data_IF_808893286153
#
_entry.id   IF_808893286153
#
_cell.length_a   1.000
_cell.length_b   1.000
_cell.length_c   1.000
_cell.angle_alpha   90.00
_cell.angle_beta   90.00
_cell.angle_gamma   90.00
#
_symmetry.space_group_name_H-M   'P 1'
#
loop_
_entity.id
_entity.type
_entity.pdbx_description
1 polymer ?
#
# COMPACT_ATOMS: atom_id res chain seq x y z
N UNK A 1 4.03 28.56 1.24
CA UNK A 1 2.70 28.36 1.19
C UNK A 1 2.14 28.26 0.37
N UNK A 2 2.12 26.33 0.26
CA UNK A 2 0.91 26.21 -1.06
C UNK A 2 -0.45 25.98 -0.26
N UNK A 3 -1.27 26.19 -1.02
CA UNK A 3 -2.92 26.34 -0.25
C UNK A 3 -2.89 25.03 -0.18
N UNK A 4 -3.67 24.46 1.00
CA UNK A 4 -4.71 23.39 0.96
C UNK A 4 -5.71 22.85 -0.49
N UNK A 5 -5.57 21.92 -1.14
CA UNK A 5 -6.34 21.54 -1.52
C UNK A 5 -7.64 21.84 -1.46
N UNK A 6 -8.59 22.64 -1.67
CA UNK A 6 -10.63 22.82 -1.04
C UNK A 6 -11.09 21.74 -1.93
N UNK A 7 -11.98 21.37 -1.20
CA UNK A 7 -12.81 20.18 -0.96
C UNK A 7 -13.87 20.68 -1.87
N UNK A 8 -13.85 22.07 -2.92
CA UNK A 8 -15.06 21.71 -3.69
C UNK A 8 -14.85 21.82 -5.21
N UNK A 9 -13.48 21.01 -5.16
CA UNK A 9 -13.04 20.48 -6.58
C UNK A 9 -13.74 18.83 -7.19
N UNK A 10 -14.53 17.91 -5.92
CA UNK A 10 -14.47 16.54 -6.41
C UNK A 10 -16.26 16.53 -6.95
N UNK A 11 -16.94 17.82 -7.28
CA UNK A 11 -17.95 17.52 -7.32
C UNK A 11 -18.67 17.43 -9.44
N UNK A 12 -17.37 17.20 -10.24
CA UNK A 12 -17.31 17.11 -11.22
C UNK A 12 -16.45 16.32 -11.77
N UNK A 13 -15.69 15.18 -11.31
CA UNK A 13 -14.34 14.28 -12.24
C UNK A 13 -15.96 13.15 -13.16
N UNK A 14 -15.08 13.25 -14.09
CA UNK A 14 -16.01 12.49 -15.51
C UNK A 14 -15.69 11.17 -14.86
N UNK A 15 -16.86 10.14 -14.63
CA UNK A 15 -17.28 8.81 -14.57
C UNK A 15 -17.24 8.32 -15.54
N UNK A 16 -16.57 7.04 -15.96
CA UNK A 16 -16.92 6.60 -17.31
C UNK A 16 -17.35 4.78 -16.72
N UNK A 17 -18.32 4.43 -17.28
CA UNK A 17 -18.40 2.67 -16.79
C UNK A 17 -18.26 1.64 -17.81
N UNK A 18 -17.48 0.96 -17.98
CA UNK A 18 -17.31 -0.08 -18.55
C UNK A 18 -17.76 -1.39 -18.56
N UNK A 19 -18.67 -2.53 -19.72
CA UNK A 19 -18.99 -3.03 -19.38
C UNK A 19 -17.80 -4.22 -19.64
N UNK A 20 -17.68 -5.47 -19.08
CA UNK A 20 -16.97 -6.44 -20.12
C UNK A 20 -16.55 -6.67 -21.35
N UNK A 21 -15.21 -6.09 -21.89
CA UNK A 21 -15.21 -6.34 -23.28
C UNK A 21 -14.97 -4.89 -24.10
N UNK A 22 -15.69 -4.05 -23.19
CA UNK A 22 -15.59 -2.86 -23.53
C UNK A 22 -13.73 -2.49 -23.23
N UNK A 23 -13.41 -0.83 -23.95
CA UNK A 23 -11.97 -0.35 -24.12
C UNK A 23 -12.40 1.01 -24.24
N UNK A 24 -11.83 1.84 -22.99
CA UNK A 24 -11.45 3.23 -23.16
C UNK A 24 -10.34 3.69 -23.21
N UNK A 25 -10.05 4.48 -24.46
CA UNK A 25 -8.82 5.53 -24.39
C UNK A 25 -8.49 6.66 -24.10
N UNK A 26 -7.07 6.70 -23.54
CA UNK A 26 -6.95 7.79 -23.10
C UNK A 26 -5.57 8.69 -23.85
N UNK A 27 -5.52 9.94 -23.63
CA UNK A 27 -4.65 10.83 -24.00
C UNK A 27 -5.10 12.35 -24.15
N UNK A 28 -3.93 13.32 -24.71
CA UNK A 28 -4.61 14.46 -24.50
C UNK A 28 -5.12 15.25 -25.60
N UNK A 29 -5.40 14.70 -26.59
CA UNK A 29 -6.08 14.29 -27.91
C UNK A 29 -7.77 14.61 -27.51
N UNK A 30 -8.46 15.11 -27.24
CA UNK A 30 -10.05 15.05 -27.21
C UNK A 30 -10.58 14.76 -28.49
N UNK A 31 -10.66 14.99 -29.49
CA UNK A 31 -11.00 14.35 -30.49
C UNK A 31 -11.07 12.64 -30.97
N UNK A 32 -9.48 12.23 -30.47
CA UNK A 32 -9.25 10.97 -30.85
C UNK A 32 -9.22 9.76 -29.27
N UNK A 33 -9.74 10.41 -28.15
CA UNK A 33 -9.87 9.75 -27.12
C UNK A 33 -11.03 9.62 -26.42
N UNK A 34 -11.37 8.67 -25.45
CA UNK A 34 -12.65 8.82 -25.11
C UNK A 34 -13.03 9.66 -23.25
N UNK A 35 -11.42 9.87 -22.74
CA UNK A 35 -10.91 10.37 -21.89
C UNK A 35 -9.80 11.31 -22.19
N UNK A 36 -10.55 12.89 -21.75
CA UNK A 36 -8.97 13.58 -22.42
C UNK A 36 -8.31 14.30 -21.27
N UNK A 37 -7.21 13.78 -20.78
CA UNK A 37 -6.14 14.39 -20.02
C UNK A 37 -5.25 15.71 -21.08
N UNK A 38 -5.66 17.05 -20.87
CA UNK A 38 -5.46 17.87 -21.26
C UNK A 38 -4.21 18.37 -20.66
N UNK A 39 -2.77 17.97 -20.95
CA UNK A 39 -1.91 18.26 -20.34
C UNK A 39 -0.71 17.73 -20.95
N UNK A 40 0.23 18.87 -21.31
CA UNK A 40 1.14 18.99 -21.95
C UNK A 40 2.55 17.49 -22.24
N UNK A 41 2.51 17.21 -20.55
CA UNK A 41 3.18 16.23 -20.66
C UNK A 41 2.92 14.62 -20.65
N UNK A 42 1.33 14.49 -21.17
CA UNK A 42 0.61 13.73 -21.43
C UNK A 42 0.30 13.45 -22.98
N UNK A 43 1.07 12.12 -23.57
CA UNK A 43 0.70 11.77 -24.81
C UNK A 43 -0.39 12.07 -25.69
N UNK A 44 -0.59 12.50 -26.90
CA UNK A 44 -1.77 12.47 -27.46
C UNK A 44 -2.79 11.12 -27.79
N UNK A 45 -1.97 10.44 -27.96
CA UNK A 45 -2.54 8.49 -27.99
C UNK A 45 -1.63 8.34 -26.39
N UNK A 46 -2.48 7.99 -25.35
CA UNK A 46 -1.70 7.80 -24.14
C UNK A 46 -1.48 6.27 -23.70
N UNK A 47 -3.20 5.69 -23.52
CA UNK A 47 -3.41 4.28 -23.17
C UNK A 47 -4.58 4.40 -23.77
N UNK A 48 -4.77 2.87 -23.17
CA UNK A 48 -5.99 2.24 -23.33
C UNK A 48 -6.62 1.57 -22.24
N UNK A 49 -7.78 1.25 -21.56
CA UNK A 49 -7.98 0.51 -20.47
C UNK A 49 -9.22 -0.26 -20.99
N UNK A 50 -8.94 -1.62 -20.78
CA UNK A 50 -9.19 -2.75 -20.88
C UNK A 50 -10.67 -3.30 -19.71
N UNK A 51 -12.03 -3.31 -19.82
CA UNK A 51 -12.61 -3.96 -18.59
C UNK A 51 -12.70 -5.40 -19.38
N UNK A 52 -12.14 -6.59 -17.99
CA UNK A 52 -12.19 -7.95 -18.31
C UNK A 52 -13.10 -8.55 -17.11
N UNK A 53 -13.65 -9.89 -16.99
CA UNK A 53 -14.61 -9.87 -15.91
C UNK A 53 -14.35 -10.02 -14.72
N UNK A 54 -13.22 -10.17 -14.00
CA UNK A 54 -12.64 -10.16 -12.88
C UNK A 54 -11.46 -9.41 -12.74
N UNK A 55 -10.75 -8.69 -13.73
CA UNK A 55 -9.52 -7.76 -13.74
C UNK A 55 -9.61 -6.86 -14.44
N UNK A 56 -8.77 -5.90 -15.11
CA UNK A 56 -8.81 -4.76 -16.41
C UNK A 56 -7.15 -4.65 -17.00
N UNK A 57 -7.06 -4.51 -18.00
CA UNK A 57 -5.96 -4.51 -18.34
C UNK A 57 -5.85 -2.72 -18.85
N UNK A 58 -3.84 -2.80 -18.50
CA UNK A 58 -3.87 -1.67 -19.28
C UNK A 58 -2.57 -1.44 -20.51
N UNK A 59 -3.04 -0.83 -21.61
CA UNK A 59 -2.57 -0.53 -22.74
C UNK A 59 -1.43 0.80 -22.71
N UNK A 60 -0.16 0.90 -22.33
CA UNK A 60 0.46 2.22 -22.78
C UNK A 60 1.01 2.39 -24.19
N UNK A 61 0.34 2.99 -24.76
CA UNK A 61 0.97 3.51 -26.42
C UNK A 61 1.64 4.22 -26.16
N UNK A 62 2.62 5.12 -25.30
CA UNK A 62 3.57 5.97 -25.23
C UNK A 62 4.98 4.93 -26.06
N UNK A 63 5.38 5.49 -26.66
CA UNK A 63 6.89 5.07 -26.44
C UNK A 63 7.69 5.37 -26.03
N UNK A 64 8.22 6.37 -24.44
CA UNK A 64 9.03 6.68 -24.26
C UNK A 64 8.53 6.80 -22.76
N UNK A 65 7.53 7.12 -21.98
CA UNK A 65 7.13 7.24 -20.81
C UNK A 65 6.29 5.79 -20.12
N UNK A 66 6.90 5.51 -19.15
CA UNK A 66 6.39 4.19 -18.19
C UNK A 66 5.19 4.56 -16.98
N UNK A 67 4.12 4.27 -17.18
CA UNK A 67 3.05 4.25 -16.12
C UNK A 67 3.05 3.15 -15.36
N UNK A 68 2.88 3.55 -14.04
CA UNK A 68 2.87 3.40 -12.64
C UNK A 68 1.24 2.46 -12.29
N UNK A 69 0.88 1.12 -11.87
CA UNK A 69 -0.22 1.49 -11.62
C UNK A 69 -0.27 0.98 -10.23
N UNK A 70 -0.57 1.89 -9.04
CA UNK A 70 -0.87 1.52 -7.55
C UNK A 70 -2.16 1.21 -7.39
N UNK A 71 -1.44 0.33 -6.31
CA UNK A 71 -2.86 -0.66 -5.36
C UNK A 71 -2.77 0.80 -3.86
N UNK A 72 -4.02 1.30 -3.95
CA UNK A 72 -3.87 2.50 -2.65
C UNK A 72 -3.98 1.64 -1.79
N UNK A 73 -4.86 0.07 -1.65
CA UNK A 73 -4.82 -0.58 -0.26
C UNK A 73 -3.97 -1.58 0.01
N UNK A 74 -2.93 -1.47 -0.92
CA UNK A 74 -1.68 -2.62 -0.88
C UNK A 74 -0.23 -2.23 -0.36
N UNK A 75 -0.51 -0.64 0.44
CA UNK A 75 0.29 -0.49 1.04
C UNK A 75 1.62 0.05 0.66
N UNK A 76 1.42 0.34 -0.59
CA UNK A 76 2.37 0.61 -1.76
C UNK A 76 3.07 -0.15 -2.92
N UNK A 77 2.31 -1.79 -3.18
CA UNK A 77 2.02 -2.42 -4.01
C UNK A 77 1.83 -1.28 -5.49
N UNK A 78 2.64 -1.87 -6.02
CA UNK A 78 2.16 -1.57 -8.11
C UNK A 78 2.97 -2.28 -9.13
N UNK A 79 2.54 -2.03 -10.06
CA UNK A 79 2.85 -2.47 -11.20
C UNK A 79 3.20 -1.23 -12.25
N UNK A 80 4.37 -1.77 -12.84
CA UNK A 80 4.96 -0.58 -14.26
C UNK A 80 4.69 -1.38 -15.41
N UNK A 81 4.07 -0.72 -16.22
CA UNK A 81 3.67 -1.02 -17.34
C UNK A 81 4.42 0.30 -18.54
N UNK A 82 5.52 -0.65 -19.20
CA UNK A 82 6.32 -0.30 -19.85
C UNK A 82 6.14 0.88 -20.97
N UNK A 83 6.96 1.57 -21.91
CA UNK A 83 6.29 1.99 -22.92
C UNK A 83 6.25 0.71 -24.09
N UNK A 84 5.24 1.04 -24.66
CA UNK A 84 4.13 0.56 -25.90
C UNK A 84 3.77 -1.19 -24.64
N UNK A 85 3.86 -0.89 -23.88
CA UNK A 85 3.36 -2.18 -23.80
C UNK A 85 2.04 -2.54 -23.51
N UNK A 86 1.63 -3.83 -24.20
CA UNK A 86 -0.39 -3.61 -24.67
C UNK A 86 -0.78 -4.96 -23.18
N UNK A 87 -1.83 -4.77 -23.07
CA UNK A 87 -3.19 -5.20 -22.10
C UNK A 87 -2.24 -5.57 -20.60
N UNK A 88 -0.95 -5.04 -20.40
CA UNK A 88 -0.99 -5.49 -19.06
C UNK A 88 -2.31 -5.80 -17.77
N UNK A 89 -1.80 -6.91 -17.36
CA UNK A 89 -3.39 -7.32 -16.52
C UNK A 89 -3.06 -6.37 -15.37
N UNK A 90 -3.96 -5.94 -14.95
CA UNK A 90 -3.99 -5.46 -13.33
C UNK A 90 -5.05 -6.21 -12.55
N UNK A 91 -4.83 -6.44 -11.62
CA UNK A 91 -5.48 -7.31 -10.50
C UNK A 91 -5.81 -6.86 -9.37
N UNK A 92 -6.27 -5.39 -9.07
CA UNK A 92 -6.56 -4.57 -8.01
C UNK A 92 -7.20 -3.84 -8.25
N UNK A 93 -8.80 -4.15 -7.30
CA UNK A 93 -9.96 -3.93 -7.15
C UNK A 93 -10.07 -2.37 -6.94
N UNK A 94 -8.97 -1.62 -6.50
CA UNK A 94 -8.75 0.10 -6.60
C UNK A 94 -7.71 0.28 -6.89
N UNK A 95 -7.31 1.04 -8.61
CA UNK A 95 -6.01 1.04 -8.78
C UNK A 95 -5.81 2.82 -9.03
N UNK A 96 -5.00 3.22 -8.96
CA UNK A 96 -4.41 4.86 -9.76
C UNK A 96 -3.46 4.34 -10.81
N UNK A 97 -4.04 4.52 -11.68
CA UNK A 97 -3.04 4.87 -13.18
C UNK A 97 -2.04 6.31 -13.05
N UNK A 98 -0.91 6.00 -12.44
CA UNK A 98 0.43 7.28 -12.48
C UNK A 98 0.60 7.59 -13.58
N UNK A 99 0.91 8.77 -14.21
CA UNK A 99 1.49 9.41 -15.08
C UNK A 99 2.38 10.35 -14.98
N UNK A 100 3.45 9.99 -15.47
CA UNK A 100 4.76 11.19 -15.34
C UNK A 100 4.39 12.37 -16.43
N UNK A 101 4.10 13.58 -15.88
CA UNK A 101 3.76 14.64 -17.08
C UNK A 101 4.91 15.95 -16.44
N UNK A 102 6.15 16.03 -16.98
CA UNK A 102 6.38 17.16 -16.70
C UNK A 102 6.86 17.90 -15.75
N UNK A 103 7.40 17.06 -14.87
CA UNK A 103 7.11 17.17 -13.08
C UNK A 103 6.35 17.16 -12.60
N UNK A 104 5.37 16.94 -12.66
CA UNK A 104 3.82 16.29 -12.18
C UNK A 104 3.63 14.80 -12.28
N UNK A 105 2.45 14.47 -11.50
CA UNK A 105 2.16 13.11 -11.37
C UNK A 105 0.75 13.30 -11.30
N UNK A 106 0.33 12.61 -12.71
CA UNK A 106 -1.39 12.55 -12.70
C UNK A 106 -1.76 11.38 -12.71
N UNK A 107 -2.92 11.60 -12.07
CA UNK A 107 -3.60 10.30 -11.39
C UNK A 107 -4.71 10.03 -12.25
N UNK A 108 -5.23 8.80 -12.61
CA UNK A 108 -6.69 8.38 -13.23
C UNK A 108 -7.20 6.93 -12.30
N UNK A 109 -7.81 7.65 -11.46
CA UNK A 109 -8.68 6.47 -10.37
C UNK A 109 -9.59 5.29 -11.49
N UNK A 110 -9.19 3.88 -11.10
CA UNK A 110 -10.18 3.05 -11.83
C UNK A 110 -10.44 1.91 -10.55
N UNK A 111 -11.99 1.75 -10.60
CA UNK A 111 -12.48 0.91 -9.79
C UNK A 111 -13.24 -0.59 -10.13
N UNK A 112 -12.32 -1.76 -10.20
CA UNK A 112 -12.63 -2.93 -11.18
C UNK A 112 -13.62 -3.68 -10.14
N UNK A 113 -14.47 -4.58 -10.30
CA UNK A 113 -15.35 -5.54 -9.49
C UNK A 113 -14.74 -6.16 -8.41
N UNK A 114 -15.15 -6.50 -7.10
CA UNK A 114 -14.37 -6.84 -6.32
C UNK A 114 -14.26 -8.85 -6.39
N UNK A 115 -12.98 -8.86 -5.66
CA UNK A 115 -12.62 -10.84 -6.23
C UNK A 115 -13.41 -11.59 -5.07
N UNK A 116 -14.30 -12.44 -5.70
CA UNK A 116 -14.63 -13.58 -4.45
C UNK A 116 -13.67 -13.92 -3.75
N UNK A 117 -13.46 -14.36 -2.44
CA UNK A 117 -12.31 -14.40 -1.96
C UNK A 117 -12.96 -16.12 -1.06
N UNK A 118 -11.98 -17.26 -1.06
CA UNK A 118 -12.27 -18.78 -0.35
C UNK A 118 -12.82 -18.37 0.76
N UNK A 119 -13.91 -18.64 1.63
CA UNK A 119 -13.82 -18.82 2.87
C UNK A 119 -13.95 -19.76 3.52
N UNK A 120 -12.69 -20.70 3.74
CA UNK A 120 -12.77 -22.22 4.23
C UNK A 120 -12.70 -22.22 5.51
N UNK A 121 -14.62 -23.25 5.80
CA UNK A 121 -14.66 -24.00 7.23
C UNK A 121 -13.80 -25.29 7.52
N UNK A 122 -12.79 -25.22 7.91
CA UNK A 122 -12.48 -26.68 8.25
C UNK A 122 -11.38 -27.16 7.64
N UNK A 123 -9.93 -27.10 7.71
CA UNK A 123 -9.00 -27.98 6.23
C UNK A 123 -8.96 -29.79 7.03
N UNK A 124 -8.53 -30.09 5.61
CA UNK A 124 -8.29 -31.65 5.81
C UNK A 124 -7.47 -32.01 6.89
N UNK A 125 -7.52 -32.98 7.39
CA UNK A 125 -7.12 -33.71 8.75
C UNK A 125 -6.00 -33.54 8.64
N UNK A 126 -5.17 -32.98 10.03
CA UNK A 126 -3.94 -33.46 10.00
C UNK A 126 -3.25 -32.09 11.26
N UNK A 127 -1.77 -31.87 11.46
CA UNK A 127 -1.24 -31.10 12.12
C UNK A 127 -1.30 -29.67 11.86
N UNK A 128 -1.83 -28.85 12.98
CA UNK A 128 -2.15 -27.13 12.28
C UNK A 128 -0.66 -26.70 11.82
N UNK A 129 -1.10 -26.64 10.21
CA UNK A 129 0.76 -25.75 9.82
C UNK A 129 0.84 -24.69 11.25
N UNK A 130 2.42 -24.71 10.82
CA UNK A 130 2.79 -23.43 11.73
C UNK A 130 2.56 -22.02 10.78
N UNK A 131 2.39 -20.89 11.50
CA UNK A 131 2.28 -19.69 10.73
C UNK A 131 3.81 -19.67 10.31
N UNK A 132 4.13 -18.57 9.34
CA UNK A 132 5.49 -18.14 8.90
C UNK A 132 5.98 -17.17 10.10
N UNK A 133 4.90 -16.45 10.18
CA UNK A 133 5.03 -15.30 11.00
C UNK A 133 4.09 -15.26 12.76
N UNK A 134 4.21 -15.35 13.56
CA UNK A 134 3.58 -15.52 14.75
C UNK A 134 3.82 -14.31 15.12
N UNK A 135 2.42 -13.19 15.05
CA UNK A 135 2.38 -12.06 15.98
C UNK A 135 1.09 -11.73 16.43
N UNK A 136 1.71 -11.61 18.00
CA UNK A 136 0.39 -11.68 18.98
C UNK A 136 -0.11 -10.01 19.07
N UNK A 137 -1.49 -10.08 18.34
CA UNK A 137 -1.86 -8.50 18.49
C UNK A 137 -2.12 -7.77 19.38
N UNK A 138 -2.56 -8.81 20.64
CA UNK A 138 -2.58 -7.99 22.14
C UNK A 138 -1.51 -7.93 22.37
N UNK A 139 -0.48 -7.56 22.05
CA UNK A 139 0.95 -7.18 23.10
C UNK A 139 0.97 -6.30 22.31
N UNK A 140 2.39 -5.25 23.50
CA UNK A 140 2.52 -3.45 22.97
C UNK A 140 3.70 -4.02 21.47
N UNK A 141 4.39 -4.76 21.88
CA UNK A 141 5.34 -5.10 19.81
C UNK A 141 4.32 -4.93 18.87
N UNK A 142 3.13 -5.48 19.14
CA UNK A 142 2.23 -5.21 17.68
C UNK A 142 2.01 -3.89 17.50
N UNK A 143 1.46 -3.09 18.28
CA UNK A 143 1.24 -1.63 18.84
C UNK A 143 2.21 -0.65 17.91
N UNK A 144 3.53 -1.33 18.90
CA UNK A 144 4.82 -0.19 17.78
C UNK A 144 5.02 -0.66 16.09
N UNK A 145 4.41 -1.95 16.02
CA UNK A 145 4.56 -2.20 14.42
C UNK A 145 3.51 -1.32 13.84
N UNK A 146 2.40 -1.80 14.09
CA UNK A 146 1.00 -1.28 13.70
C UNK A 146 1.84 0.74 14.07
N UNK A 147 2.24 1.50 14.56
CA UNK A 147 2.80 2.65 14.68
C UNK A 147 3.87 3.23 14.05
N UNK A 148 4.57 2.08 13.05
CA UNK A 148 5.43 2.20 12.01
C UNK A 148 4.96 1.91 10.70
N UNK A 149 4.07 1.31 10.96
CA UNK A 149 3.47 1.62 9.19
C UNK A 149 2.17 2.39 9.46
N UNK A 150 1.39 3.04 10.27
CA UNK A 150 0.41 3.83 10.50
C UNK A 150 0.33 4.56 8.96
N UNK A 151 1.43 5.32 9.12
CA UNK A 151 1.39 6.15 7.99
C UNK A 151 1.60 5.61 6.41
N UNK A 152 1.91 4.50 6.01
CA UNK A 152 1.79 4.26 5.03
C UNK A 152 0.16 3.28 4.69
N UNK A 153 -0.38 3.13 5.87
CA UNK A 153 -1.40 2.27 5.82
C UNK A 153 -2.60 3.64 5.27
N UNK A 154 -2.68 4.91 5.98
CA UNK A 154 -3.33 5.87 5.70
C UNK A 154 -3.82 6.31 4.39
N UNK A 155 -3.16 5.76 3.35
CA UNK A 155 -3.02 6.48 2.16
C UNK A 155 -1.85 7.02 1.54
N UNK A 156 -0.45 7.00 2.37
CA UNK A 156 0.63 8.00 1.83
C UNK A 156 2.06 6.62 2.02
N UNK A 157 1.85 5.80 0.44
CA UNK A 157 2.50 4.25 0.56
C UNK A 157 3.79 4.67 0.82
N UNK A 158 4.42 5.65 0.16
CA UNK A 158 6.32 6.52 -0.22
C UNK A 158 6.39 6.39 1.57
N UNK A 159 5.53 7.22 2.60
CA UNK A 159 6.14 8.47 3.91
C UNK A 159 6.98 7.68 4.43
N UNK A 160 7.95 9.12 4.94
CA UNK A 160 8.87 8.16 5.45
C UNK A 160 8.50 7.70 6.96
N UNK A 161 9.34 6.56 7.37
CA UNK A 161 9.09 5.80 8.24
C UNK A 161 9.31 7.34 9.31
N UNK A 162 8.14 7.06 10.60
CA UNK A 162 7.85 7.92 11.87
C UNK A 162 9.31 7.39 12.36
N UNK A 163 9.79 8.82 13.53
CA UNK A 163 10.97 8.74 14.33
C UNK A 163 10.45 8.03 15.69
N UNK A 164 11.50 7.77 16.72
CA UNK A 164 10.93 6.90 17.90
C UNK A 164 10.44 7.79 18.79
N UNK A 165 10.15 9.10 18.53
CA UNK A 165 9.76 10.14 19.47
C UNK A 165 8.22 10.12 18.92
N UNK A 166 8.36 10.27 17.24
CA UNK A 166 6.66 10.09 16.51
C UNK A 166 5.86 8.97 16.99
N UNK A 167 6.50 8.04 17.28
CA UNK A 167 5.83 6.21 17.71
C UNK A 167 5.64 6.75 19.23
N UNK A 168 6.20 6.90 19.86
CA UNK A 168 6.01 7.21 21.16
C UNK A 168 4.81 8.00 21.39
N UNK A 169 4.46 9.14 20.72
CA UNK A 169 3.67 10.15 20.51
C UNK A 169 1.84 9.40 20.17
N UNK A 170 1.81 8.71 19.33
CA UNK A 170 1.10 7.78 18.31
C UNK A 170 0.72 6.68 19.40
N UNK A 171 1.42 6.08 20.45
CA UNK A 171 1.03 5.29 21.30
C UNK A 171 0.78 5.56 22.60
N UNK A 172 0.71 6.96 23.30
CA UNK A 172 0.29 7.49 24.49
C UNK A 172 -1.07 6.93 24.65
N UNK A 173 -2.02 7.15 23.61
CA UNK A 173 -3.28 6.96 23.81
C UNK A 173 -3.70 5.86 24.46
N UNK A 174 -3.53 4.46 23.98
CA UNK A 174 -3.52 3.25 24.40
C UNK A 174 -2.17 2.96 25.52
N UNK A 175 -1.32 3.19 25.45
CA UNK A 175 -0.08 3.07 26.45
C UNK A 175 0.16 4.32 26.70
N UNK A 176 -0.24 4.96 27.75
CA UNK A 176 0.72 5.97 28.94
C UNK A 176 1.91 5.99 28.79
N UNK A 177 2.65 5.04 29.21
CA UNK A 177 3.72 4.74 29.64
C UNK A 177 4.64 4.31 28.67
N UNK A 178 4.07 4.92 27.62
CA UNK A 178 5.17 4.65 26.17
C UNK A 178 6.23 5.47 26.41
N UNK A 179 7.62 5.09 26.07
CA UNK A 179 9.06 5.79 26.27
C UNK A 179 9.51 5.46 25.61
N UNK A 180 10.84 6.20 24.63
CA UNK A 180 11.51 5.80 23.36
C UNK A 180 12.75 4.51 23.88
N UNK A 181 12.82 4.09 25.34
CA UNK A 181 13.54 3.15 25.59
C UNK A 181 12.68 1.56 25.20
N UNK A 182 11.36 2.00 25.62
CA UNK A 182 10.54 0.76 25.50
C UNK A 182 10.18 0.28 23.93
N UNK A 183 9.70 1.62 23.39
CA UNK A 183 9.81 1.42 22.07
C UNK A 183 10.99 0.63 21.30
N UNK A 184 12.09 1.29 21.14
CA UNK A 184 13.36 0.50 21.20
C UNK A 184 13.33 -0.77 21.06
N UNK A 185 13.15 -1.31 22.65
CA UNK A 185 12.72 -2.31 22.98
C UNK A 185 12.11 -3.27 22.48
N UNK A 186 10.74 -2.96 21.60
CA UNK A 186 9.75 -3.61 21.24
C UNK A 186 10.43 -3.83 19.82
N UNK A 187 10.62 -2.46 19.03
CA UNK A 187 11.53 -2.72 17.46
C UNK A 187 12.90 -3.95 17.47
N UNK A 188 13.86 -3.68 18.75
CA UNK A 188 14.63 -4.99 18.76
C UNK A 188 14.18 -6.30 19.01
N UNK A 189 13.27 -6.46 19.59
CA UNK A 189 12.15 -8.02 19.91
C UNK A 189 11.56 -8.52 18.69
N UNK A 190 10.56 -7.50 17.94
CA UNK A 190 10.32 -7.81 16.28
C UNK A 190 11.07 -8.35 15.44
N UNK A 191 12.59 -7.74 15.48
CA UNK A 191 13.36 -7.99 14.47
C UNK A 191 14.28 -9.94 14.89
N UNK A 192 13.98 -10.09 16.46
CA UNK A 192 14.37 -11.11 16.19
C UNK A 192 13.07 -12.50 15.93
N UNK A 193 11.81 -12.15 16.36
CA UNK A 193 10.42 -12.63 16.18
C UNK A 193 10.34 -12.55 15.31
N UNK A 194 10.61 -11.97 14.08
CA UNK A 194 10.19 -11.61 12.71
C UNK A 194 11.77 -12.43 11.14
N UNK A 195 12.49 -12.92 12.62
CA UNK A 195 14.52 -13.50 11.85
C UNK A 195 14.61 -12.70 10.95
N UNK A 196 14.47 -11.17 11.07
CA UNK A 196 15.24 -10.37 10.70
C UNK A 196 16.57 -10.05 11.08
N UNK A 197 16.90 -10.21 12.22
CA UNK A 197 18.53 -10.43 12.70
C UNK A 197 18.70 -12.23 13.12
N UNK A 198 19.72 -12.80 13.13
CA UNK A 198 20.27 -13.93 13.47
C UNK A 198 20.19 -14.11 14.66
N UNK A 199 20.19 -15.12 15.63
CA UNK A 199 20.10 -15.06 16.61
C UNK A 199 21.19 -14.94 17.59
N UNK A 200 21.33 -14.63 19.28
CA UNK A 200 21.97 -14.16 19.39
C UNK A 200 22.98 -14.97 19.42
N UNK A 201 22.89 -16.05 19.32
CA UNK A 201 23.99 -17.37 19.02
C UNK A 201 24.79 -17.69 17.88
N UNK A 202 24.69 -16.81 17.30
CA UNK A 202 24.66 -16.75 15.54
C UNK A 202 25.18 -15.57 15.04
N UNK A 203 25.58 -14.75 15.45
CA UNK A 203 26.08 -13.51 14.74
C UNK A 203 27.25 -12.47 15.40
N UNK A 204 28.45 -13.18 14.16
CA UNK A 204 29.34 -12.16 14.32
C UNK A 204 29.01 -10.88 14.09
N UNK A 205 29.85 -10.06 14.90
CA UNK A 205 29.84 -8.83 14.58
C UNK A 205 29.25 -7.89 13.19
N UNK A 206 28.63 -8.28 12.51
CA UNK A 206 29.00 -6.92 11.63
C UNK A 206 27.96 -5.53 11.35
N UNK A 207 27.98 -5.32 10.17
CA UNK A 207 27.91 -3.22 10.78
C UNK A 207 26.42 -3.20 11.05
N UNK A 208 26.67 -2.45 11.62
CA UNK A 208 25.14 -1.71 12.64
C UNK A 208 24.48 -1.68 11.30
N UNK A 209 23.06 -2.56 11.57
CA UNK A 209 22.27 -2.18 10.49
C UNK A 209 21.10 -0.94 10.53
N UNK A 210 21.76 0.33 10.10
CA UNK A 210 20.79 1.18 9.52
C UNK A 210 19.84 0.47 8.35
N UNK A 211 18.75 1.03 8.88
CA UNK A 211 17.83 0.12 8.34
C UNK A 211 16.86 -0.88 8.71
N UNK A 212 16.85 -1.41 10.09
CA UNK A 212 16.39 -1.85 10.87
C UNK A 212 14.42 -1.66 10.51
N UNK A 213 14.18 -0.51 10.66
CA UNK A 213 12.90 0.12 10.98
C UNK A 213 12.02 -0.38 9.63
N UNK A 214 13.32 -0.28 8.74
CA UNK A 214 12.56 -0.11 7.21
C UNK A 214 12.42 -1.53 6.76
N UNK A 215 13.35 -2.46 7.41
CA UNK A 215 12.61 -3.78 7.01
C UNK A 215 12.04 -4.53 7.69
N UNK A 216 11.12 -4.17 9.12
CA UNK A 216 10.64 -4.46 9.80
C UNK A 216 8.87 -3.96 9.17
N UNK A 217 8.92 -2.40 8.63
CA UNK A 217 7.84 -2.01 7.38
C UNK A 217 7.34 -2.70 6.64
N UNK A 218 8.76 -3.19 5.70
CA UNK A 218 8.60 -3.57 4.57
C UNK A 218 8.22 -5.12 4.48
N UNK A 219 8.67 -5.62 5.68
CA UNK A 219 7.82 -6.95 5.61
C UNK A 219 6.76 -7.01 6.04
N UNK A 220 6.17 -6.51 7.23
CA UNK A 220 5.11 -6.58 7.40
C UNK A 220 3.83 -5.97 6.74
N UNK A 221 4.06 -4.91 6.10
CA UNK A 221 3.49 -4.45 4.87
C UNK A 221 3.26 -5.20 3.81
N UNK A 222 4.35 -6.12 3.38
CA UNK A 222 4.38 -6.98 2.22
C UNK A 222 3.54 -8.27 2.10
N UNK A 223 3.79 -9.17 3.79
CA UNK A 223 2.47 -9.87 4.06
C UNK A 223 1.47 -9.41 4.89
N UNK A 224 1.05 -8.31 5.02
CA UNK A 224 0.03 -8.12 5.85
C UNK A 224 -0.18 -8.39 6.97
N UNK A 225 1.05 -8.46 7.78
CA UNK A 225 1.24 -9.20 9.33
C UNK A 225 0.47 -7.59 10.05
N UNK A 226 0.22 -6.15 9.51
CA UNK A 226 -0.32 -5.10 9.97
C UNK A 226 -1.37 -4.60 8.89
N UNK A 227 -2.23 -4.49 8.87
CA UNK A 227 -3.71 -4.06 7.78
C UNK A 227 -3.58 -2.26 9.03
N UNK A 228 -5.14 -1.89 7.47
CA UNK A 228 -5.31 -0.91 8.42
C UNK A 228 -6.18 -1.25 9.66
N UNK A 229 -7.21 -2.05 9.55
CA UNK A 229 -8.06 -2.58 10.38
C UNK A 229 -7.32 -2.66 12.26
N UNK A 230 -6.02 -2.89 12.22
CA UNK A 230 -5.29 -3.22 12.96
C UNK A 230 -4.49 -2.04 13.65
N UNK A 231 -5.27 -0.88 13.28
CA UNK A 231 -4.74 0.10 13.54
C UNK A 231 -5.74 0.75 15.06
N UNK A 232 -6.23 0.37 15.06
CA UNK A 232 -7.40 0.78 16.22
C UNK A 232 -6.65 0.27 17.46
N UNK A 233 -5.67 -0.88 17.57
CA UNK A 233 -4.70 -0.95 18.51
C UNK A 233 -3.80 0.05 19.19
N UNK A 234 -3.64 1.30 18.39
CA UNK A 234 -3.03 2.66 18.62
C UNK A 234 -4.10 3.48 19.41
N UNK A 235 -5.20 3.11 19.49
CA UNK A 235 -6.74 4.03 19.96
C UNK A 235 -7.10 3.70 21.25
N UNK A 236 -6.56 1.67 21.41
CA UNK A 236 -7.33 1.10 22.89
C UNK A 236 -6.17 0.93 23.31
N UNK A 237 -6.84 0.82 25.20
CA UNK A 237 -5.42 0.58 25.78
C UNK A 237 -5.39 -1.36 25.84
N UNK A 238 -3.99 -1.36 26.06
CA UNK A 238 -3.71 -2.45 25.48
C UNK A 238 -4.13 -3.66 26.60
N UNK A 239 -4.90 -4.15 26.47
CA UNK A 239 -6.20 -5.37 27.09
C UNK A 239 -7.16 -5.91 27.27
N UNK A 240 -7.75 -4.97 25.95
CA UNK A 240 -9.50 -5.19 25.84
C UNK A 240 -9.52 -5.54 23.87
N UNK A 241 -8.49 -6.27 23.48
CA UNK A 241 -9.22 -6.89 21.92
C UNK A 241 -9.87 -8.17 22.52
N UNK A 242 -11.19 -7.91 22.49
CA UNK A 242 -12.10 -9.47 23.18
C UNK A 242 -13.07 -9.90 21.77
N UNK A 243 -12.24 -11.15 20.92
CA UNK A 243 -12.68 -11.84 20.46
C UNK A 243 -13.30 -11.16 18.80
#
# INVERSE_FOLDING_TARGET
MVPPPTTENERHRPQHRLAPGERLTFGRSARDNDLCIAHDGVSRKAGEIGAQGVFWTLSNLCSHQTYVVENPEGAGEHIKVGPGRLDAPVPFEFSRIVLPAAGDLLAVEVWAPRHDYLRTEGGPDGDTTAPAFSVDRSKRYFAVLAALCEPRLRGAPHAPLPTVDQVVDRLRPGWPGASRTSVQWNIDYLAVKLRLKPGPETAESGPRLNGKKESLVSLALRFDLVREDDLVVLTEPSGRIAR
#
